data_IF_518559261377
#
_entry.id   IF_518559261377
#
_cell.length_a   1.000
_cell.length_b   1.000
_cell.length_c   1.000
_cell.angle_alpha   90.00
_cell.angle_beta   90.00
_cell.angle_gamma   90.00
#
_symmetry.space_group_name_H-M   'P 1'
#
loop_
_entity.id
_entity.type
_entity.pdbx_description
1 polymer ?
#
# COMPACT_ATOMS: atom_id res chain seq x y z
N UNK A 1 -1.23 -20.29 -18.60
CA UNK A 1 -1.78 -20.16 -16.97
C UNK A 1 -1.04 -18.73 -16.17
N UNK A 2 0.25 -18.10 -16.44
CA UNK A 2 0.91 -16.95 -15.14
C UNK A 2 -0.07 -16.03 -16.07
N UNK A 3 -0.36 -15.70 -17.11
CA UNK A 3 -1.34 -14.76 -18.19
C UNK A 3 -2.62 -14.12 -16.96
N UNK A 4 -3.47 -15.44 -16.64
CA UNK A 4 -4.67 -15.49 -16.32
C UNK A 4 -4.55 -15.39 -14.67
N UNK A 5 -3.58 -15.17 -14.27
CA UNK A 5 -4.16 -14.97 -12.52
C UNK A 5 -3.75 -13.59 -12.67
N UNK A 6 -4.35 -13.58 -11.36
CA UNK A 6 -4.25 -12.01 -10.82
C UNK A 6 -3.11 -11.29 -10.71
N UNK A 7 -1.96 -11.93 -10.24
CA UNK A 7 -0.71 -12.12 -9.83
C UNK A 7 -0.12 -13.28 -10.29
N UNK A 8 0.89 -13.24 -11.73
CA UNK A 8 2.01 -14.49 -11.49
C UNK A 8 3.38 -14.35 -10.63
N UNK A 9 3.28 -15.38 -10.27
CA UNK A 9 4.79 -15.56 -9.49
C UNK A 9 5.41 -16.90 -10.45
N UNK A 10 6.70 -16.33 -10.73
CA UNK A 10 7.47 -17.66 -11.00
C UNK A 10 8.88 -17.59 -10.26
N UNK A 11 9.16 -18.81 -10.18
CA UNK A 11 10.12 -19.63 -9.70
C UNK A 11 11.72 -19.64 -9.86
N UNK A 12 12.46 -19.46 -9.16
CA UNK A 12 13.88 -18.82 -10.31
C UNK A 12 14.76 -19.96 -10.71
N UNK A 13 14.67 -21.21 -9.86
CA UNK A 13 15.53 -22.60 -10.67
C UNK A 13 14.63 -23.39 -11.42
N UNK A 14 13.32 -23.63 -10.72
CA UNK A 14 12.20 -23.92 -11.73
C UNK A 14 11.69 -23.34 -12.76
N UNK A 15 11.67 -22.29 -12.82
CA UNK A 15 11.05 -21.40 -13.80
C UNK A 15 11.97 -21.03 -15.16
N UNK A 16 11.06 -21.45 -16.33
CA UNK A 16 11.76 -20.86 -17.62
C UNK A 16 11.95 -19.44 -17.49
N UNK A 17 12.98 -19.03 -18.49
CA UNK A 17 13.47 -17.65 -18.27
C UNK A 17 12.45 -16.87 -18.46
N UNK A 18 11.75 -17.00 -19.63
CA UNK A 18 10.30 -16.19 -20.30
C UNK A 18 9.54 -16.17 -19.16
N UNK A 19 8.98 -17.17 -18.02
CA UNK A 19 8.19 -17.14 -17.31
C UNK A 19 9.07 -16.31 -15.73
N UNK A 20 9.90 -16.24 -15.88
CA UNK A 20 10.58 -14.64 -14.80
C UNK A 20 10.00 -13.55 -15.57
N UNK A 21 10.40 -13.79 -16.36
CA UNK A 21 10.48 -12.11 -17.69
C UNK A 21 8.95 -11.57 -17.62
N UNK A 22 8.10 -12.65 -17.55
CA UNK A 22 6.85 -12.37 -17.49
C UNK A 22 6.04 -12.27 -16.00
N UNK A 23 6.54 -12.55 -15.02
CA UNK A 23 6.38 -12.99 -13.56
C UNK A 23 6.44 -11.14 -12.87
N UNK A 24 4.75 -11.02 -12.24
CA UNK A 24 5.50 -9.34 -11.70
C UNK A 24 5.97 -9.65 -10.30
N UNK A 25 6.34 -11.66 -9.68
CA UNK A 25 7.12 -11.57 -8.77
C UNK A 25 7.63 -12.81 -9.04
N UNK A 26 8.44 -12.53 -8.94
CA UNK A 26 10.38 -13.92 -9.04
C UNK A 26 10.31 -14.26 -7.67
N UNK A 27 9.96 -15.21 -7.19
CA UNK A 27 10.87 -15.96 -6.40
C UNK A 27 12.54 -16.81 -6.43
N UNK A 28 13.62 -16.13 -5.49
CA UNK A 28 14.65 -16.51 -6.32
C UNK A 28 15.07 -17.91 -6.00
N UNK A 29 14.38 -18.56 -4.64
CA UNK A 29 14.87 -19.71 -4.72
C UNK A 29 13.50 -20.97 -5.50
N UNK A 30 13.75 -21.78 -5.20
CA UNK A 30 12.44 -22.87 -5.64
C UNK A 30 11.87 -23.26 -4.35
N UNK A 31 12.21 -22.99 -3.08
CA UNK A 31 11.44 -23.05 -1.70
C UNK A 31 9.91 -22.07 -1.97
N UNK A 32 8.64 -23.20 -2.61
CA UNK A 32 7.56 -22.68 -2.59
C UNK A 32 6.97 -22.91 -0.94
N UNK A 33 7.72 -22.98 -0.10
CA UNK A 33 7.07 -22.34 1.13
C UNK A 33 7.33 -21.13 1.67
N UNK A 34 8.13 -20.28 0.69
CA UNK A 34 8.20 -18.63 0.46
C UNK A 34 6.50 -18.41 0.44
N UNK A 35 5.75 -19.02 -0.79
CA UNK A 35 4.51 -18.36 -1.10
C UNK A 35 3.47 -17.79 0.05
N UNK A 36 3.87 -19.21 1.49
CA UNK A 36 3.09 -18.39 2.57
C UNK A 36 3.24 -17.17 3.41
N UNK A 37 4.35 -17.08 3.55
CA UNK A 37 5.40 -15.67 3.51
C UNK A 37 4.76 -14.36 3.24
N UNK A 38 5.10 -14.52 1.90
CA UNK A 38 4.63 -13.60 0.64
C UNK A 38 3.41 -13.02 0.98
N UNK A 39 1.92 -14.29 0.49
CA UNK A 39 0.79 -13.71 1.28
C UNK A 39 0.69 -13.15 2.56
N UNK A 40 1.39 -13.51 3.26
CA UNK A 40 0.89 -12.82 4.23
C UNK A 40 1.67 -11.49 5.16
N UNK A 41 2.70 -11.17 4.02
CA UNK A 41 3.16 -9.72 3.85
C UNK A 41 2.00 -9.07 3.34
N UNK A 42 1.89 -9.47 2.29
CA UNK A 42 0.90 -8.51 1.31
C UNK A 42 -0.84 -8.56 1.63
N UNK A 43 -1.07 -9.23 2.69
CA UNK A 43 -1.91 -8.70 3.11
C UNK A 43 -2.46 -7.94 5.05
N UNK A 44 -1.05 -7.87 5.27
CA UNK A 44 -0.26 -6.83 6.40
C UNK A 44 -0.28 -5.74 5.54
N UNK A 45 0.24 -5.28 4.67
CA UNK A 45 0.55 -4.22 3.99
C UNK A 45 -0.39 -4.02 3.38
N UNK A 46 -1.26 -4.63 2.43
CA UNK A 46 -2.95 -4.15 2.07
C UNK A 46 -3.53 -3.01 3.29
N UNK A 47 -3.71 -4.35 4.39
CA UNK A 47 -4.33 -3.37 6.20
C UNK A 47 -4.13 -2.03 6.24
N UNK A 48 -2.04 -1.76 6.32
CA UNK A 48 -2.11 -0.66 6.40
C UNK A 48 -2.51 0.27 5.18
N UNK A 49 -2.24 0.36 3.90
CA UNK A 49 -2.61 0.52 3.01
C UNK A 49 -3.90 1.42 2.73
N UNK A 50 -4.91 0.51 3.60
CA UNK A 50 -6.48 0.65 3.68
C UNK A 50 -6.80 1.96 5.20
N UNK A 51 -5.66 1.67 6.19
CA UNK A 51 -5.92 2.37 7.72
C UNK A 51 -4.88 3.67 6.59
N UNK A 52 -4.34 4.18 5.59
CA UNK A 52 -3.75 5.54 5.37
C UNK A 52 -4.28 5.72 4.48
N UNK A 53 -5.16 5.13 3.53
CA UNK A 53 -6.87 6.37 2.98
C UNK A 53 -7.89 5.82 3.46
N UNK A 54 -8.11 5.49 4.93
CA UNK A 54 -9.06 6.35 5.59
C UNK A 54 -8.85 6.96 6.21
N UNK A 55 -7.22 7.08 6.97
CA UNK A 55 -7.04 8.45 7.49
C UNK A 55 -6.94 9.73 6.31
N UNK A 56 -6.50 9.80 5.73
CA UNK A 56 -6.49 10.53 4.46
C UNK A 56 -8.15 11.16 4.21
N UNK A 57 -8.80 10.00 3.88
CA UNK A 57 -10.48 10.27 3.32
C UNK A 57 -10.94 10.98 4.60
N UNK A 58 -10.72 10.47 5.69
CA UNK A 58 -11.62 11.01 6.93
C UNK A 58 -11.09 12.28 7.09
N UNK A 59 -9.94 13.00 7.20
CA UNK A 59 -9.36 14.37 7.04
C UNK A 59 -10.32 15.43 6.47
N UNK A 60 -9.97 14.70 5.30
CA UNK A 60 -10.66 15.73 4.11
C UNK A 60 -12.41 15.51 4.20
N UNK A 61 -13.03 14.40 4.73
CA UNK A 61 -14.30 14.56 5.06
C UNK A 61 -15.06 15.31 6.06
N UNK A 62 -14.17 15.72 6.78
CA UNK A 62 -14.01 16.27 7.91
C UNK A 62 -13.72 17.82 7.25
N UNK A 63 -12.93 18.39 6.79
CA UNK A 63 -12.83 19.97 6.79
C UNK A 63 -13.44 20.35 5.79
N UNK A 64 -13.70 19.46 4.35
CA UNK A 64 -14.09 19.89 2.88
C UNK A 64 -15.67 20.07 3.65
N UNK A 65 -16.82 19.78 4.32
CA UNK A 65 -18.18 20.18 5.43
C UNK A 65 -17.89 21.53 6.23
N UNK A 66 -16.75 21.38 6.79
CA UNK A 66 -16.42 22.94 7.72
C UNK A 66 -15.79 23.67 7.32
N UNK A 67 -15.46 23.67 5.68
CA UNK A 67 -15.05 24.83 5.01
C UNK A 67 -16.56 25.56 4.32
N UNK A 68 -17.05 24.64 3.79
CA UNK A 68 -18.14 24.44 3.05
C UNK A 68 -18.92 25.28 4.17
N UNK A 69 -19.35 24.97 5.31
CA UNK A 69 -20.15 25.89 6.15
C UNK A 69 -19.75 27.10 6.83
N UNK A 70 -18.46 27.37 6.15
CA UNK A 70 -17.87 28.74 6.43
C UNK A 70 -17.33 28.94 7.84
N UNK A 71 -17.00 27.79 8.96
CA UNK A 71 -16.23 27.46 10.51
C UNK A 71 -14.98 27.16 9.99
N UNK A 72 -14.31 26.65 8.97
CA UNK A 72 -12.59 26.66 8.53
C UNK A 72 -12.53 27.95 7.67
N UNK A 73 -11.47 28.68 8.27
CA UNK A 73 -10.77 29.35 7.54
C UNK A 73 -9.89 29.15 6.77
N UNK A 74 -9.55 29.11 5.54
CA UNK A 74 -8.70 28.80 4.72
C UNK A 74 -7.18 28.39 4.69
N UNK A 75 -6.64 28.70 5.90
CA UNK A 75 -5.94 28.65 6.60
C UNK A 75 -5.59 27.38 7.49
N UNK A 76 -6.94 27.04 8.07
CA UNK A 76 -6.61 25.72 8.49
C UNK A 76 -7.06 24.62 7.67
N UNK A 77 -7.87 24.80 6.40
CA UNK A 77 -8.44 23.88 5.45
C UNK A 77 -6.82 23.82 4.43
N UNK A 78 -5.85 24.50 4.45
CA UNK A 78 -4.54 23.93 4.23
C UNK A 78 -3.35 23.04 5.01
N UNK A 79 -3.81 24.02 5.91
CA UNK A 79 -2.59 23.09 7.49
C UNK A 79 -3.67 21.83 7.16
N UNK A 80 -4.64 21.44 7.21
CA UNK A 80 -5.47 20.40 7.33
C UNK A 80 -5.06 18.84 6.58
N UNK A 81 -5.09 19.81 5.24
CA UNK A 81 -4.87 18.99 3.99
C UNK A 81 -3.00 18.19 3.82
N UNK A 82 -2.31 19.82 4.34
CA UNK A 82 -0.89 19.37 4.19
C UNK A 82 -0.63 18.23 5.63
N UNK A 83 -0.90 18.78 6.99
CA UNK A 83 -0.55 17.76 7.77
C UNK A 83 -1.43 16.52 7.67
N UNK A 84 -2.47 16.48 6.99
CA UNK A 84 -2.73 14.93 7.03
C UNK A 84 -2.10 14.40 5.96
N UNK A 85 -0.77 15.00 4.90
CA UNK A 85 -0.27 14.16 4.23
C UNK A 85 1.12 14.22 4.77
N UNK A 86 1.42 14.55 5.92
CA UNK A 86 3.04 14.21 6.38
C UNK A 86 2.02 13.27 7.64
N UNK A 87 1.18 13.09 8.14
CA UNK A 87 0.47 12.04 9.16
C UNK A 87 0.50 10.60 8.48
N UNK A 88 0.09 10.87 6.92
CA UNK A 88 -0.05 9.23 5.81
C UNK A 88 1.55 8.98 5.87
N UNK A 89 2.42 10.22 5.67
CA UNK A 89 3.67 9.90 5.30
C UNK A 89 4.22 9.16 6.69
N UNK A 90 4.45 9.52 7.44
CA UNK A 90 4.83 9.50 8.64
C UNK A 90 4.47 8.01 9.30
N UNK A 91 3.13 7.49 8.79
CA UNK A 91 2.05 6.26 9.38
C UNK A 91 3.19 5.00 8.31
N UNK A 92 3.41 5.76 7.03
CA UNK A 92 4.42 4.76 6.46
C UNK A 92 5.78 5.10 6.44
N UNK A 93 5.99 5.55 6.50
CA UNK A 93 7.75 5.41 7.36
C UNK A 93 7.77 4.65 8.88
N UNK A 94 6.70 4.61 9.17
CA UNK A 94 6.75 3.50 10.81
C UNK A 94 6.91 1.98 10.33
N UNK A 95 6.27 2.12 8.99
CA UNK A 95 5.89 0.38 8.54
C UNK A 95 6.96 0.44 8.21
N UNK A 96 8.29 0.95 7.44
CA UNK A 96 9.27 0.52 6.95
C UNK A 96 10.56 0.35 8.22
N UNK A 97 10.64 0.94 9.40
CA UNK A 97 11.51 0.52 10.85
C UNK A 97 10.74 -1.03 11.44
N UNK A 98 9.23 -1.90 11.72
CA UNK A 98 9.11 -3.02 11.58
C UNK A 98 10.30 -4.06 11.15
N UNK A 99 11.41 -3.93 11.45
CA UNK A 99 12.44 -5.22 11.12
C UNK A 99 12.00 -6.05 11.44
#
# INVERSE_FOLDING_TARGET
>A
ALAAATVGIALGAAGSEIALETAQVGLLGDDLRALPRLVRIARRTRRIIVANIVIAFAIRLLLVPLAIAGLAPLWLAILGDMGGSLLVTANSLRVLQER
#
